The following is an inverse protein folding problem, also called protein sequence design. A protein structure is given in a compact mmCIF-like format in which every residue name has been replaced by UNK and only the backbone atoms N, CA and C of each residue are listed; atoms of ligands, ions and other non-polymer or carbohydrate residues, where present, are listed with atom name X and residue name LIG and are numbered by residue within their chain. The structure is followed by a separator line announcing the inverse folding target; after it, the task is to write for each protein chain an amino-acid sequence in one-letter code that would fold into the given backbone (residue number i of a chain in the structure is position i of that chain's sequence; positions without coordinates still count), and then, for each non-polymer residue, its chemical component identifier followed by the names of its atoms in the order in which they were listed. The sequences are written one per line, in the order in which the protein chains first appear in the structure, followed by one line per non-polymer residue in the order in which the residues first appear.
data_IF_683022385269
#
_entry.id   IF_683022385269
#
_cell.length_a   1.000
_cell.length_b   1.000
_cell.length_c   1.000
_cell.angle_alpha   90.00
_cell.angle_beta   90.00
_cell.angle_gamma   90.00
#
_symmetry.space_group_name_H-M   'P 1'
#
loop_
_entity.id
_entity.type
_entity.pdbx_description
1 polymer ?
#
# COMPACT_ATOMS: atom_id res chain seq x y z
N UNK A 1 -37.25 18.98 19.59
CA UNK A 1 -36.00 17.99 19.89
C UNK A 1 -36.09 16.56 19.35
N UNK A 2 -37.21 16.09 18.53
CA UNK A 2 -37.40 15.09 17.34
C UNK A 2 -35.81 15.40 16.20
N UNK A 3 -36.22 16.56 15.95
CA UNK A 3 -35.63 16.99 14.56
C UNK A 3 -34.17 17.54 15.00
N UNK A 4 -33.35 17.96 16.45
CA UNK A 4 -32.00 17.66 16.60
C UNK A 4 -31.31 16.41 17.02
N UNK A 5 -32.66 15.38 17.90
CA UNK A 5 -31.90 13.70 17.75
C UNK A 5 -31.54 13.29 16.46
N UNK A 6 -32.39 13.77 14.46
CA UNK A 6 -32.05 13.38 13.99
C UNK A 6 -31.03 13.20 13.12
N UNK A 7 -30.76 15.19 13.22
CA UNK A 7 -29.64 15.98 12.61
C UNK A 7 -28.22 14.96 13.79
N UNK A 8 -28.43 14.91 14.78
CA UNK A 8 -26.94 14.41 15.34
C UNK A 8 -27.10 12.70 14.78
N UNK A 9 -28.07 11.84 14.76
CA UNK A 9 -27.78 10.59 14.18
C UNK A 9 -27.19 10.53 12.42
N UNK A 10 -27.48 11.27 12.04
CA UNK A 10 -26.50 11.87 10.78
C UNK A 10 -25.64 11.98 10.91
N UNK A 11 -24.90 12.54 11.67
CA UNK A 11 -23.76 13.22 11.61
C UNK A 11 -22.51 11.91 12.40
N UNK A 12 -23.09 10.64 13.26
CA UNK A 12 -22.50 10.15 13.80
C UNK A 12 -22.53 8.74 12.07
N UNK A 13 -23.38 8.85 11.68
CA UNK A 13 -23.51 7.63 10.20
C UNK A 13 -22.17 7.87 9.44
N UNK A 14 -22.07 9.71 9.34
CA UNK A 14 -20.97 10.32 8.34
C UNK A 14 -19.63 9.90 8.74
N UNK A 15 -19.12 9.86 10.48
CA UNK A 15 -18.07 9.87 10.47
C UNK A 15 -17.25 8.34 11.07
N UNK A 16 -18.29 7.53 10.29
CA UNK A 16 -17.51 5.65 10.39
C UNK A 16 -17.03 5.06 8.77
N UNK A 17 -17.42 6.50 8.05
CA UNK A 17 -17.08 5.75 6.43
C UNK A 17 -15.02 6.11 6.24
N UNK A 18 -14.28 7.01 7.00
CA UNK A 18 -12.55 6.85 6.56
C UNK A 18 -12.15 6.48 7.37
N UNK A 19 -12.46 5.71 8.37
CA UNK A 19 -11.40 5.28 9.49
C UNK A 19 -11.03 3.45 8.95
N UNK A 20 -11.67 3.36 7.74
CA UNK A 20 -11.69 1.53 7.68
C UNK A 20 -10.86 1.22 6.75
N UNK A 21 -9.57 1.80 5.93
CA UNK A 21 -8.91 1.86 4.88
C UNK A 21 -7.72 0.84 6.15
N UNK A 22 -6.95 1.71 7.22
CA UNK A 22 -5.71 0.99 7.34
C UNK A 22 -6.42 -0.04 7.99
N UNK A 23 -7.02 -0.31 9.15
CA UNK A 23 -7.56 -1.27 9.39
C UNK A 23 -7.78 -2.59 8.79
N UNK A 24 -8.34 -2.53 7.11
CA UNK A 24 -8.76 -3.16 6.54
C UNK A 24 -7.36 -3.94 5.71
N UNK A 25 -5.99 -2.83 5.51
CA UNK A 25 -4.74 -3.26 5.01
C UNK A 25 -4.27 -4.17 6.19
N UNK A 26 -3.84 -3.57 7.32
CA UNK A 26 -3.69 -4.64 8.69
C UNK A 26 -4.58 -5.70 9.09
N UNK A 27 -6.16 -5.72 8.83
CA UNK A 27 -6.34 -6.86 9.19
C UNK A 27 -7.36 -7.63 8.03
N UNK A 28 -6.30 -7.65 6.68
CA UNK A 28 -6.93 -8.46 6.10
C UNK A 28 -6.14 -9.69 6.30
N UNK A 29 -6.87 -10.67 5.81
CA UNK A 29 -6.46 -12.06 6.62
C UNK A 29 -5.63 -12.83 5.93
N UNK A 30 -5.23 -12.28 4.83
CA UNK A 30 -4.29 -12.95 4.22
C UNK A 30 -3.36 -12.42 3.86
N UNK A 31 -2.63 -11.10 4.12
CA UNK A 31 -1.49 -10.35 4.21
C UNK A 31 -0.06 -10.93 5.32
N UNK A 32 0.49 -11.47 4.66
CA UNK A 32 1.58 -12.18 5.85
C UNK A 32 2.68 -10.85 6.02
N UNK A 33 2.67 -10.61 7.49
CA UNK A 33 4.53 -9.77 7.26
C UNK A 33 6.01 -10.63 6.89
N UNK A 34 6.08 -10.47 5.58
CA UNK A 34 7.84 -10.58 5.51
C UNK A 34 8.71 -10.43 6.39
N UNK A 35 9.16 -10.95 7.37
CA UNK A 35 10.30 -11.01 8.40
C UNK A 35 12.05 -10.24 7.61
N UNK A 36 11.97 -9.16 7.35
CA UNK A 36 13.43 -8.83 6.45
C UNK A 36 13.72 -7.79 7.40
N UNK A 37 14.55 -8.02 7.90
CA UNK A 37 15.69 -6.94 8.66
C UNK A 37 15.70 -5.82 7.73
N UNK A 38 15.26 -4.79 7.43
CA UNK A 38 15.09 -3.60 7.07
C UNK A 38 15.87 -2.61 8.31
N UNK A 39 16.75 -1.53 7.08
CA UNK A 39 17.43 -0.52 7.94
C UNK A 39 16.48 0.30 8.02
N UNK A 40 15.33 0.94 6.79
CA UNK A 40 14.43 1.67 6.69
C UNK A 40 13.34 1.67 7.73
N UNK A 41 13.13 0.47 8.68
CA UNK A 41 11.99 0.44 9.08
C UNK A 41 10.31 0.24 8.33
N UNK A 42 10.57 -0.03 7.23
CA UNK A 42 9.77 -0.20 6.63
C UNK A 42 8.94 -1.57 6.97
N UNK A 43 8.14 -2.06 6.72
CA UNK A 43 7.10 -3.16 6.87
C UNK A 43 7.11 -4.46 5.44
N UNK A 44 7.20 -5.11 5.43
CA UNK A 44 7.25 -5.78 3.92
C UNK A 44 5.85 -6.79 4.25
N UNK A 45 4.82 -6.79 3.47
CA UNK A 45 3.83 -7.65 3.81
C UNK A 45 3.57 -8.14 1.86
N UNK A 46 3.05 -9.28 2.03
CA UNK A 46 2.81 -10.24 0.89
C UNK A 46 1.30 -11.03 1.08
N UNK A 47 0.73 -10.80 -0.04
CA UNK A 47 -0.67 -11.79 -0.37
C UNK A 47 -0.36 -13.47 -0.25
N UNK A 48 -0.97 -14.14 0.56
CA UNK A 48 -1.42 -15.08 0.40
C UNK A 48 -2.13 -15.99 -0.26
N UNK A 49 -3.44 -14.98 -0.65
CA UNK A 49 -4.29 -15.40 -1.06
C UNK A 49 -4.56 -14.26 -1.63
N UNK A 50 -5.79 -14.27 -2.65
CA UNK A 50 -6.29 -13.17 -3.41
C UNK A 50 -6.73 -12.21 -2.24
N UNK A 51 -6.86 -10.74 -2.44
CA UNK A 51 -7.92 -9.92 -1.86
C UNK A 51 -8.07 -8.43 -2.63
N UNK A 52 -9.43 -8.26 -2.36
CA UNK A 52 -10.13 -6.63 -3.03
C UNK A 52 -9.73 -5.77 -1.40
N UNK A 53 -9.82 -4.52 -2.28
CA UNK A 53 -9.79 -3.59 -1.30
C UNK A 53 -10.34 -1.64 -1.93
N UNK A 54 -10.14 -1.16 -1.51
CA UNK A 54 -10.41 0.08 -2.00
C UNK A 54 -11.39 0.74 -1.90
N UNK A 55 -12.42 1.16 -2.83
CA UNK A 55 -13.65 1.81 -2.75
C UNK A 55 -14.30 1.10 -3.58
N UNK A 56 -15.68 0.52 -3.47
CA UNK A 56 -16.04 -0.36 -4.05
C UNK A 56 -15.93 -1.89 -4.27
N UNK A 57 -14.49 -2.13 -3.78
CA UNK A 57 -13.70 -3.36 -4.14
C UNK A 57 -12.99 -3.00 -5.50
N UNK A 58 -12.43 -2.01 -5.81
CA UNK A 58 -11.96 -1.65 -6.92
C UNK A 58 -10.45 -2.18 -7.19
N UNK A 59 -10.39 -2.34 -6.02
CA UNK A 59 -8.16 -3.05 -6.28
C UNK A 59 -8.45 -4.25 -5.86
N UNK A 60 -7.70 -5.12 -7.17
CA UNK A 60 -7.34 -6.84 -6.64
C UNK A 60 -6.30 -7.08 -7.19
N UNK A 61 -5.87 -8.02 -6.34
CA UNK A 61 -3.99 -8.18 -6.21
C UNK A 61 -4.50 -9.81 -6.08
N UNK A 62 -3.35 -10.37 -6.15
CA UNK A 62 -3.47 -11.96 -6.32
C UNK A 62 -2.05 -12.40 -5.23
N UNK A 63 -2.04 -13.77 -4.83
CA UNK A 63 -1.01 -14.44 -3.91
C UNK A 63 0.39 -14.48 -5.07
N UNK A 64 0.82 -14.00 -4.34
CA UNK A 64 1.96 -14.28 -4.49
C UNK A 64 3.38 -15.50 -4.35
N UNK A 65 4.31 -15.53 -5.14
CA UNK A 65 5.13 -16.88 -4.57
C UNK A 65 6.31 -16.76 -4.28
N UNK A 66 6.73 -17.50 -3.31
CA UNK A 66 7.93 -17.10 -2.09
C UNK A 66 8.91 -17.07 -3.10
N UNK A 67 9.16 -17.69 -3.97
CA UNK A 67 10.48 -17.63 -4.90
C UNK A 67 11.11 -16.39 -5.49
N UNK A 68 9.56 -15.58 -5.51
CA UNK A 68 9.79 -14.13 -6.34
C UNK A 68 9.76 -12.81 -5.33
N UNK A 69 9.00 -12.94 -4.25
CA UNK A 69 9.53 -12.39 -3.35
C UNK A 69 10.65 -12.23 -2.58
N UNK A 70 11.63 -12.86 -2.30
CA UNK A 70 12.82 -12.55 -1.72
C UNK A 70 13.22 -11.55 -2.40
N UNK A 71 13.56 -11.69 -4.33
CA UNK A 71 14.35 -11.11 -5.25
C UNK A 71 13.60 -9.95 -5.31
N UNK A 72 12.53 -9.39 -5.27
CA UNK A 72 11.78 -8.40 -5.15
C UNK A 72 12.22 -7.33 -4.11
N UNK A 73 12.35 -8.40 -2.88
CA UNK A 73 12.88 -7.32 -1.99
C UNK A 73 14.39 -6.89 -1.87
N UNK A 74 14.83 -7.78 -2.43
CA UNK A 74 16.23 -7.16 -2.85
C UNK A 74 16.15 -5.77 -3.53
N UNK A 75 15.23 -6.18 -4.75
CA UNK A 75 15.06 -5.05 -5.37
C UNK A 75 15.00 -3.71 -4.91
N UNK A 76 13.93 -3.87 -3.92
CA UNK A 76 13.25 -2.49 -3.22
C UNK A 76 14.38 -2.16 -2.31
N UNK A 77 14.74 -2.90 -1.19
CA UNK A 77 15.65 -2.88 -0.49
C UNK A 77 17.19 -1.62 -1.00
N UNK A 78 17.43 -2.34 -2.07
CA UNK A 78 18.54 -1.59 -2.76
C UNK A 78 18.43 -0.52 -3.77
N UNK A 79 17.10 -0.02 -3.71
CA UNK A 79 16.47 1.48 -4.56
C UNK A 79 16.24 1.93 -3.25
N UNK A 80 15.55 2.01 -2.13
CA UNK A 80 15.20 2.46 -0.89
C UNK A 80 16.53 2.94 -0.89
N UNK A 81 17.61 2.06 -0.39
CA UNK A 81 18.75 2.61 0.68
C UNK A 81 19.74 3.77 -0.32
N UNK A 82 19.08 4.16 -1.91
CA UNK A 82 19.41 5.43 -2.42
C UNK A 82 18.40 6.35 -2.07
N UNK A 83 18.09 6.67 -1.23
CA UNK A 83 17.03 7.72 -0.79
C UNK A 83 17.77 7.80 0.90
N UNK A 84 18.20 9.35 1.43
CA UNK A 84 18.38 9.65 2.68
C UNK A 84 17.64 9.41 3.70
N UNK A 85 18.16 8.37 4.72
CA UNK A 85 17.32 8.00 5.38
C UNK A 85 15.94 9.35 6.56
N UNK A 86 16.70 10.67 6.29
CA UNK A 86 15.56 11.52 6.86
C UNK A 86 14.29 11.75 5.86
N UNK A 87 14.61 11.76 4.43
CA UNK A 87 13.99 11.53 3.25
C UNK A 87 12.68 10.74 3.87
N UNK A 88 13.11 9.70 3.69
CA UNK A 88 12.28 8.69 3.82
C UNK A 88 11.15 8.41 4.76
N UNK A 89 11.74 8.95 6.36
CA UNK A 89 11.06 9.18 7.37
C UNK A 89 10.01 10.09 7.22
N UNK A 90 10.58 11.25 6.31
CA UNK A 90 9.51 12.20 6.20
C UNK A 90 7.99 12.37 5.60
N UNK A 91 8.50 11.11 4.75
CA UNK A 91 7.49 10.83 3.83
C UNK A 91 6.48 9.91 4.78
N UNK A 92 7.42 9.17 5.08
CA UNK A 92 6.43 8.46 6.46
C UNK A 92 6.01 7.04 5.57
N UNK A 93 6.51 6.69 4.61
CA UNK A 93 6.17 5.34 3.87
C UNK A 93 6.55 4.14 4.92
N UNK A 94 5.57 3.46 5.39
CA UNK A 94 4.97 2.14 6.45
C UNK A 94 4.96 1.14 5.93
N UNK A 95 3.97 0.57 4.63
CA UNK A 95 4.01 -0.44 4.31
C UNK A 95 4.35 -0.89 2.85
N UNK A 96 4.88 -1.76 2.14
CA UNK A 96 5.04 -1.98 1.03
C UNK A 96 4.34 -3.78 0.58
N UNK A 97 3.29 -3.66 0.05
CA UNK A 97 2.92 -5.08 -0.16
C UNK A 97 2.90 -5.53 -1.41
N UNK A 98 3.29 -6.74 -1.45
CA UNK A 98 3.73 -7.37 -2.55
C UNK A 98 2.55 -8.56 -3.09
N UNK A 99 1.99 -8.32 -4.13
CA UNK A 99 1.27 -9.21 -4.90
C UNK A 99 1.79 -9.47 -6.59
N UNK A 100 0.27 -10.37 -7.16
CA UNK A 100 0.87 -10.64 -8.41
C UNK A 100 -0.73 -9.95 -9.31
N UNK A 101 -0.56 -9.79 -10.58
CA UNK A 101 -1.52 -9.43 -11.13
C UNK A 101 -2.66 -8.06 -10.26
N UNK A 102 -1.83 -6.86 -9.98
CA UNK A 102 -2.32 -6.07 -9.31
C UNK A 102 -3.50 -5.22 -10.48
N UNK A 103 -4.46 -5.16 -10.41
CA UNK A 103 -5.51 -3.98 -10.94
C UNK A 103 -6.08 -3.39 -10.36
N UNK A 104 -6.42 -2.11 -11.00
CA UNK A 104 -7.56 -1.16 -10.56
C UNK A 104 -9.05 -0.89 -11.46
N UNK A 105 -10.20 -1.48 -10.85
CA UNK A 105 -11.24 -1.57 -11.74
C UNK A 105 -11.26 -2.23 -12.92
N UNK A 106 -10.36 -3.14 -13.25
CA UNK A 106 -9.69 -4.45 -14.07
C UNK A 106 -9.49 -4.07 -14.78
N UNK A 107 -8.33 -3.14 -14.49
CA UNK A 107 -6.91 -2.45 -15.36
C UNK A 107 -5.90 -2.89 -14.82
N UNK A 108 -5.14 -3.61 -15.25
CA UNK A 108 -3.77 -4.11 -14.76
C UNK A 108 -3.03 -2.85 -14.06
N UNK A 109 -2.12 -2.52 -12.92
CA UNK A 109 -1.42 -1.50 -13.10
C UNK A 109 0.04 -2.29 -12.52
N UNK A 110 1.06 -1.55 -12.55
CA UNK A 110 2.26 -2.09 -11.80
C UNK A 110 2.65 -1.74 -10.51
N UNK A 111 1.83 -0.85 -9.79
CA UNK A 111 1.89 -0.03 -8.73
C UNK A 111 0.81 0.74 -8.06
N UNK A 112 0.51 0.76 -6.72
CA UNK A 112 -0.88 1.85 -6.13
C UNK A 112 0.19 2.49 -4.84
N UNK A 113 0.40 3.64 -5.19
CA UNK A 113 0.43 4.32 -3.70
C UNK A 113 -0.92 4.78 -3.15
N UNK A 114 -1.16 4.91 -1.93
CA UNK A 114 -1.67 4.72 -0.76
C UNK A 114 -1.58 5.96 -0.26
N UNK A 115 -1.56 7.32 -0.35
CA UNK A 115 -0.31 8.31 0.33
C UNK A 115 -1.34 9.04 1.64
N UNK A 116 -2.87 8.10 1.74
CA UNK A 116 -3.73 8.35 3.35
C UNK A 116 -2.67 7.24 3.84
N UNK A 117 -2.62 6.25 3.78
CA UNK A 117 -1.96 5.07 4.37
C UNK A 117 -0.30 4.56 4.69
N UNK A 118 -0.03 6.11 3.66
CA UNK A 118 1.78 5.83 3.57
C UNK A 118 2.45 4.29 3.07
N UNK A 119 1.32 3.51 2.33
CA UNK A 119 1.28 2.05 2.00
C UNK A 119 1.64 2.51 0.21
N UNK A 120 2.42 1.50 -0.12
CA UNK A 120 3.13 1.19 -2.02
C UNK A 120 2.73 -0.60 -1.92
N UNK A 121 1.43 -0.53 -2.52
CA UNK A 121 1.43 -1.81 -3.60
C UNK A 121 2.08 -1.88 -4.56
N UNK A 122 2.54 -3.32 -4.90
CA UNK A 122 3.16 -3.50 -5.71
C UNK A 122 2.77 -4.70 -6.46
N UNK A 123 3.07 -4.58 -7.91
CA UNK A 123 2.98 -6.41 -8.68
C UNK A 123 4.47 -6.75 -8.92
N UNK A 124 4.61 -8.18 -8.56
CA UNK A 124 6.10 -8.19 -8.61
C UNK A 124 6.41 -9.30 -9.90
N UNK A 125 5.20 -9.39 -10.55
CA UNK A 125 5.37 -10.40 -11.59
C UNK A 125 6.10 -9.45 -12.65
N UNK A 126 5.98 -8.65 -12.90
CA UNK A 126 7.38 -7.63 -14.03
C UNK A 126 8.57 -7.26 -13.57
N UNK A 127 8.68 -7.50 -14.83
CA UNK A 127 10.93 -7.65 -14.85
C UNK A 127 11.58 -6.43 -14.22
N UNK A 128 12.70 -6.95 -13.84
CA UNK A 128 13.08 -6.03 -13.07
C UNK A 128 13.30 -4.87 -13.24
N UNK A 129 14.24 -4.33 -14.09
CA UNK A 129 13.98 -3.12 -15.20
C UNK A 129 12.62 -2.40 -14.73
N UNK A 130 11.86 -2.61 -15.01
CA UNK A 130 10.35 -1.96 -15.21
C UNK A 130 9.99 -2.01 -13.75
N UNK A 131 9.97 -3.01 -13.09
CA UNK A 131 9.78 -3.09 -11.26
C UNK A 131 10.49 -1.39 -10.83
N UNK A 132 11.75 -1.52 -10.55
CA UNK A 132 12.78 -0.55 -10.26
C UNK A 132 11.97 0.78 -10.73
N UNK A 133 11.73 0.96 -11.72
CA UNK A 133 11.06 2.13 -12.49
C UNK A 133 9.76 2.84 -11.78
N UNK A 134 9.04 1.40 -12.36
CA UNK A 134 7.59 1.69 -10.81
C UNK A 134 7.60 1.84 -9.39
N UNK A 135 8.92 1.33 -9.24
CA UNK A 135 9.03 1.68 -7.13
C UNK A 135 8.99 3.00 -7.09
N UNK A 136 9.88 3.94 -7.97
CA UNK A 136 10.76 4.95 -7.66
C UNK A 136 9.34 6.19 -8.25
N UNK A 137 8.26 5.60 -9.47
CA UNK A 137 7.71 6.41 -9.60
C UNK A 137 6.46 6.32 -8.98
N UNK A 138 6.12 5.53 -8.36
CA UNK A 138 4.54 4.89 -7.16
C UNK A 138 5.39 6.20 -5.52
N UNK A 139 6.84 5.88 -5.35
CA UNK A 139 7.27 6.48 -4.68
C UNK A 139 7.29 7.94 -4.61
N UNK A 140 7.49 8.63 -5.69
CA UNK A 140 7.83 9.68 -6.01
C UNK A 140 6.30 10.34 -5.54
N UNK A 141 4.98 9.86 -6.03
CA UNK A 141 3.71 10.13 -5.69
C UNK A 141 3.36 10.16 -3.85
N UNK A 142 4.21 9.20 -3.19
CA UNK A 142 4.10 9.66 -2.18
C UNK A 142 4.77 10.99 -1.51
N UNK A 143 5.80 10.96 -2.00
CA UNK A 143 6.58 12.50 -1.61
C UNK A 143 6.15 13.51 -1.85
N UNK A 144 5.39 13.71 -3.42
CA UNK A 144 4.85 14.76 -4.00
C UNK A 144 3.20 15.03 -3.19
N UNK A 145 3.02 14.27 -2.54
CA UNK A 145 1.64 14.09 -1.55
C UNK A 145 2.11 14.53 0.28
N UNK A 146 2.99 14.15 0.15
CA UNK A 146 3.79 14.63 1.48
C UNK A 146 4.12 16.02 1.26
N UNK A 147 4.45 17.05 0.64
CA UNK A 147 4.98 18.13 0.24
C UNK A 147 3.99 19.07 -0.07
N UNK A 148 2.69 18.70 -0.50
CA UNK A 148 1.49 19.55 -1.04
C UNK A 148 0.58 20.21 0.91
N UNK A 149 1.09 19.54 1.61
CA UNK A 149 0.94 20.04 3.36
C UNK A 149 1.87 20.75 3.84
#
# INVERSE_FOLDING_TARGET
MKLFKLILLCLFLFSNAYANTIYELIKIPHLEIYNIKTENKLRYLYAKQPFTIGVDNNINCFNSTKKDLEKKYLIIEKNLSRYPKDFLKKINLKYIVLCEDLSISGIGTAGIPDNVMKTLIVDIKFNEKYFERVLHHEVFHIINDSYKE
#
